data_IF_064835836594
#
_entry.id   IF_064835836594
#
_cell.length_a   1.000
_cell.length_b   1.000
_cell.length_c   1.000
_cell.angle_alpha   90.00
_cell.angle_beta   90.00
_cell.angle_gamma   90.00
#
_symmetry.space_group_name_H-M   'P 1'
#
loop_
_entity.id
_entity.type
_entity.pdbx_description
1 polymer ?
#
# COMPACT_ATOMS: atom_id res chain seq x y z
N UNK A 1 -47.51 3.25 -29.17
CA UNK A 1 -46.48 2.10 -28.72
C UNK A 1 -44.85 2.47 -28.44
N UNK A 2 -44.02 3.43 -28.04
CA UNK A 2 -43.14 3.46 -27.84
C UNK A 2 -42.47 4.43 -26.73
N UNK A 3 -43.12 3.95 -25.31
CA UNK A 3 -42.75 4.85 -24.33
C UNK A 3 -42.00 3.33 -23.11
N UNK A 4 -42.41 2.36 -23.44
CA UNK A 4 -42.11 1.39 -22.27
C UNK A 4 -40.01 0.98 -22.59
N UNK A 5 -39.46 1.36 -23.28
CA UNK A 5 -38.27 0.87 -23.48
C UNK A 5 -37.27 1.97 -23.14
N UNK A 6 -37.66 3.17 -22.32
CA UNK A 6 -36.97 4.51 -21.79
C UNK A 6 -36.40 4.17 -20.45
N UNK A 7 -37.65 3.64 -19.40
CA UNK A 7 -37.45 3.01 -18.30
C UNK A 7 -36.42 2.36 -17.92
N UNK A 8 -36.02 1.56 -18.68
CA UNK A 8 -35.53 0.59 -18.24
C UNK A 8 -33.71 0.93 -18.30
N UNK A 9 -33.63 1.57 -18.92
CA UNK A 9 -32.19 2.25 -18.77
C UNK A 9 -31.47 3.38 -18.17
N UNK A 10 -32.31 3.46 -17.63
CA UNK A 10 -32.70 4.71 -16.23
C UNK A 10 -32.45 3.88 -15.04
N UNK A 11 -32.85 2.76 -14.53
CA UNK A 11 -32.80 2.12 -13.75
C UNK A 11 -31.40 1.47 -13.06
N UNK A 12 -30.50 1.66 -14.24
CA UNK A 12 -29.10 1.00 -14.49
C UNK A 12 -28.24 1.56 -14.11
N UNK A 13 -28.41 3.17 -14.09
CA UNK A 13 -27.41 4.00 -13.90
C UNK A 13 -27.57 4.68 -12.33
N UNK A 14 -28.30 3.72 -11.97
CA UNK A 14 -28.59 4.62 -10.12
C UNK A 14 -28.17 2.98 -9.16
N UNK A 15 -27.26 1.78 -9.81
CA UNK A 15 -26.43 1.28 -8.96
C UNK A 15 -25.12 2.14 -8.51
N UNK A 16 -25.66 2.54 -7.64
CA UNK A 16 -24.53 4.09 -8.07
C UNK A 16 -23.19 3.57 -7.35
N UNK A 17 -22.15 4.12 -7.83
CA UNK A 17 -20.41 3.99 -6.95
C UNK A 17 -20.52 4.65 -5.53
N UNK A 18 -21.70 5.63 -5.19
CA UNK A 18 -22.15 6.47 -3.92
C UNK A 18 -22.12 5.05 -3.12
N UNK A 19 -22.89 4.28 -3.37
CA UNK A 19 -23.44 3.33 -1.73
C UNK A 19 -22.38 2.57 -1.18
N UNK A 20 -21.36 2.28 -2.47
CA UNK A 20 -20.25 1.69 -1.97
C UNK A 20 -18.94 1.94 -1.55
N UNK A 21 -18.99 3.78 -1.98
CA UNK A 21 -18.25 4.81 -1.22
C UNK A 21 -18.26 4.52 0.13
N UNK A 22 -19.68 4.79 0.46
CA UNK A 22 -19.94 5.15 2.14
C UNK A 22 -19.66 3.71 2.78
N UNK A 23 -20.25 2.18 1.87
CA UNK A 23 -20.02 1.48 2.97
C UNK A 23 -18.15 1.03 3.02
N UNK A 24 -17.59 1.42 1.91
CA UNK A 24 -16.08 1.18 2.52
C UNK A 24 -15.23 2.22 2.93
N UNK A 25 -15.66 3.73 3.37
CA UNK A 25 -15.72 4.64 4.11
C UNK A 25 -15.70 3.68 5.23
N UNK A 26 -16.73 2.82 6.13
CA UNK A 26 -17.27 2.42 7.33
C UNK A 26 -15.85 1.14 7.44
N UNK A 27 -16.00 0.53 6.55
CA UNK A 27 -14.96 -0.69 6.80
C UNK A 27 -13.68 -0.18 6.59
N UNK A 28 -13.37 1.16 6.08
CA UNK A 28 -11.79 1.35 6.19
C UNK A 28 -11.78 1.91 7.93
N UNK A 29 -12.79 2.49 8.07
CA UNK A 29 -12.75 3.09 9.38
C UNK A 29 -12.31 1.92 10.78
N UNK A 30 -13.22 1.15 10.29
CA UNK A 30 -13.41 0.24 11.37
C UNK A 30 -12.28 -0.72 11.69
N UNK A 31 -11.08 -0.82 10.67
CA UNK A 31 -10.57 -1.32 10.10
C UNK A 31 -9.22 -0.77 11.16
N UNK A 32 -9.31 0.69 10.91
CA UNK A 32 -8.17 1.46 11.66
C UNK A 32 -8.78 1.37 13.15
N UNK A 33 -9.46 1.31 13.82
CA UNK A 33 -10.29 1.24 15.10
C UNK A 33 -9.50 -0.24 15.64
N UNK A 34 -9.94 -1.48 14.83
CA UNK A 34 -9.29 -2.43 15.22
C UNK A 34 -8.05 -2.50 15.21
N UNK A 35 -7.32 -2.11 14.38
CA UNK A 35 -5.58 -1.62 14.66
C UNK A 35 -5.50 -0.84 15.43
N UNK A 36 -5.89 0.24 15.77
CA UNK A 36 -5.67 0.83 16.86
C UNK A 36 -5.87 0.05 18.36
N UNK A 37 -6.59 -0.92 18.58
CA UNK A 37 -6.96 -1.53 19.37
C UNK A 37 -6.09 -3.36 19.48
N UNK A 38 -5.17 -3.19 18.92
CA UNK A 38 -4.12 -3.92 18.58
C UNK A 38 -4.92 -5.83 18.14
N UNK A 39 -6.17 -5.87 17.44
CA UNK A 39 -6.87 -6.48 16.98
C UNK A 39 -6.93 -6.71 15.34
N UNK A 40 -5.55 -7.22 15.06
CA UNK A 40 -5.15 -7.32 13.36
C UNK A 40 -5.70 -7.93 12.69
N UNK A 41 -6.34 -9.19 13.02
CA UNK A 41 -6.67 -10.02 11.99
C UNK A 41 -8.12 -9.48 11.59
N UNK A 42 -9.08 -8.73 12.44
CA UNK A 42 -10.30 -7.95 13.18
C UNK A 42 -9.37 -6.89 11.71
N UNK A 43 -9.13 -6.24 12.09
CA UNK A 43 -8.10 -4.89 10.72
C UNK A 43 -8.05 -5.45 9.57
N UNK A 44 -7.26 -6.49 9.23
CA UNK A 44 -7.15 -7.22 7.92
C UNK A 44 -8.68 -7.33 7.03
N UNK A 45 -9.31 -8.24 7.79
CA UNK A 45 -10.81 -8.47 7.43
C UNK A 45 -11.07 -7.71 6.82
N UNK A 46 -11.27 -6.17 7.26
CA UNK A 46 -11.84 -4.67 6.91
C UNK A 46 -11.29 -4.46 5.29
N UNK A 47 -9.93 -4.08 5.82
CA UNK A 47 -8.82 -3.83 4.57
C UNK A 47 -8.89 -4.97 3.33
N UNK A 48 -8.81 -6.03 3.64
CA UNK A 48 -8.68 -6.92 2.51
C UNK A 48 -10.15 -7.14 1.81
N UNK A 49 -11.32 -6.67 2.18
CA UNK A 49 -13.11 -6.82 1.93
C UNK A 49 -12.58 -5.77 0.31
N UNK A 50 -12.09 -4.64 0.99
CA UNK A 50 -12.04 -3.34 0.25
C UNK A 50 -11.32 -3.48 -1.13
N UNK A 51 -9.86 -4.27 -0.57
CA UNK A 51 -9.02 -5.01 -1.59
C UNK A 51 -9.92 -5.70 -2.67
N UNK A 52 -10.41 -6.48 -2.54
CA UNK A 52 -11.36 -7.41 -3.02
C UNK A 52 -12.05 -6.80 -4.14
N UNK A 53 -13.28 -6.52 -3.08
CA UNK A 53 -14.26 -6.24 -3.67
C UNK A 53 -14.73 -4.99 -4.20
N UNK A 54 -14.06 -3.93 -4.31
CA UNK A 54 -13.86 -2.19 -4.66
C UNK A 54 -12.62 -1.75 -5.19
N UNK A 55 -12.54 -2.44 -6.40
CA UNK A 55 -11.29 -1.41 -7.55
C UNK A 55 -11.12 -0.11 -7.39
N UNK A 56 -12.24 0.49 -7.58
CA UNK A 56 -12.41 1.83 -7.71
C UNK A 56 -12.53 2.92 -6.17
N UNK A 57 -11.88 2.32 -4.93
CA UNK A 57 -12.36 2.69 -3.86
C UNK A 57 -11.40 3.75 -3.46
N UNK A 58 -11.63 4.82 -3.41
CA UNK A 58 -10.43 5.93 -2.74
C UNK A 58 -9.54 5.51 -1.70
N UNK A 59 -9.96 3.99 -0.86
CA UNK A 59 -9.36 3.72 0.78
C UNK A 59 -8.07 2.34 -0.06
N UNK A 60 -8.61 1.87 -1.55
CA UNK A 60 -8.11 0.73 -1.69
C UNK A 60 -6.35 1.01 -1.05
N UNK A 61 -5.29 2.10 -2.19
CA UNK A 61 -4.24 1.96 -2.06
C UNK A 61 -4.39 1.85 -0.40
N UNK A 62 -4.78 2.69 0.66
CA UNK A 62 -4.06 2.48 2.02
C UNK A 62 -4.58 1.49 2.26
N UNK A 63 -5.43 0.51 1.80
CA UNK A 63 -5.97 -1.12 2.35
C UNK A 63 -5.01 -1.76 1.81
N UNK A 64 -4.70 -1.95 0.55
CA UNK A 64 -3.76 -2.85 0.14
C UNK A 64 -2.25 -2.84 0.63
N UNK A 65 -1.90 -1.47 1.18
CA UNK A 65 -0.48 -1.16 2.21
C UNK A 65 -0.65 -2.14 3.27
N UNK A 66 -2.00 -1.84 4.20
CA UNK A 66 -2.35 -2.13 5.40
C UNK A 66 -2.63 -4.09 5.42
N UNK A 67 -2.96 -4.36 3.85
CA UNK A 67 -3.14 -5.73 3.78
C UNK A 67 -1.57 -6.59 3.57
N UNK A 68 -0.63 -5.91 2.98
CA UNK A 68 0.43 -6.24 3.00
C UNK A 68 1.79 -5.99 3.94
N UNK A 69 1.39 -5.18 4.63
CA UNK A 69 1.65 -5.28 6.34
C UNK A 69 1.55 -6.18 6.90
N UNK A 70 -0.05 -6.24 6.96
CA UNK A 70 -0.11 -7.47 7.61
C UNK A 70 0.58 -8.87 7.61
N UNK A 71 0.41 -9.35 6.47
CA UNK A 71 1.18 -10.35 5.37
C UNK A 71 2.83 -10.93 6.22
N UNK A 72 3.38 -9.22 5.56
CA UNK A 72 4.67 -9.31 6.14
C UNK A 72 4.75 -9.57 7.92
N UNK A 73 4.13 -8.91 8.78
CA UNK A 73 4.26 -9.22 9.91
C UNK A 73 3.59 -10.63 10.65
N UNK A 74 3.04 -11.36 9.96
CA UNK A 74 3.16 -12.76 10.08
C UNK A 74 3.79 -13.59 9.64
N UNK A 75 4.88 -12.81 8.79
CA UNK A 75 6.03 -13.56 7.85
C UNK A 75 5.24 -14.46 6.23
N UNK A 76 4.07 -14.19 6.15
CA UNK A 76 3.12 -14.51 4.92
C UNK A 76 3.62 -13.81 3.88
N UNK A 77 5.17 -14.24 3.45
CA UNK A 77 6.18 -13.60 2.62
C UNK A 77 5.41 -14.02 1.15
N UNK A 78 4.64 -14.88 0.12
CA UNK A 78 4.59 -14.72 -1.27
C UNK A 78 3.47 -13.83 -1.03
N UNK A 79 2.45 -14.02 0.11
CA UNK A 79 1.13 -13.02 -0.27
C UNK A 79 1.43 -11.45 0.25
N UNK A 80 2.44 -11.09 0.87
CA UNK A 80 2.99 -9.55 1.36
C UNK A 80 3.62 -9.52 -0.34
N UNK A 81 4.08 -10.11 -0.60
CA UNK A 81 4.92 -9.96 -2.56
C UNK A 81 3.79 -9.91 -3.12
N UNK A 82 2.68 -10.29 -3.04
CA UNK A 82 1.32 -10.58 -4.08
C UNK A 82 1.08 -9.03 -4.39
N UNK A 83 0.38 -8.85 -2.57
CA UNK A 83 -0.08 -7.61 -2.32
C UNK A 83 0.64 -6.29 -2.89
N UNK A 84 1.72 -6.30 -2.18
CA UNK A 84 2.97 -5.17 -2.71
C UNK A 84 3.08 -5.33 -4.26
N UNK A 85 3.03 -5.91 -4.82
CA UNK A 85 3.04 -5.96 -6.20
C UNK A 85 1.93 -5.64 -6.83
N UNK A 86 0.79 -6.00 -6.22
CA UNK A 86 -0.46 -5.89 -6.96
C UNK A 86 -0.32 -3.84 -6.43
N UNK A 87 -0.19 -3.42 -5.47
CA UNK A 87 0.04 -1.76 -4.93
C UNK A 87 0.86 -0.89 -5.96
N UNK A 88 2.23 -1.43 -6.19
CA UNK A 88 3.14 -0.72 -6.99
C UNK A 88 2.31 -0.36 -8.21
N UNK A 89 1.68 -1.87 -8.83
CA UNK A 89 1.11 -1.42 -10.41
C UNK A 89 0.12 -0.69 -10.12
N UNK A 90 -1.08 -0.38 -9.29
CA UNK A 90 -2.07 0.23 -9.23
C UNK A 90 -1.98 1.24 -9.15
N UNK A 91 -0.76 1.71 -7.90
CA UNK A 91 -0.59 3.37 -7.40
C UNK A 91 0.80 3.31 -7.72
N UNK A 92 1.76 3.02 -8.61
CA UNK A 92 3.24 3.86 -9.27
C UNK A 92 3.24 5.33 -8.31
N UNK A 93 3.01 5.89 -8.60
CA UNK A 93 3.23 7.44 -7.47
C UNK A 93 2.57 7.41 -6.41
N UNK A 94 2.03 6.67 -5.62
CA UNK A 94 1.88 6.68 -4.21
C UNK A 94 3.00 7.34 -3.26
N UNK A 95 3.03 8.09 -2.99
CA UNK A 95 3.76 8.17 -1.47
C UNK A 95 4.52 7.65 -0.51
N UNK A 96 3.29 6.25 -0.34
CA UNK A 96 4.06 4.95 0.19
C UNK A 96 4.67 3.93 -0.64
N UNK A 97 5.05 4.62 -1.68
CA UNK A 97 5.28 3.54 -2.65
C UNK A 97 6.71 2.68 -2.27
N UNK A 98 7.78 3.94 -1.92
CA UNK A 98 9.09 3.26 -1.37
C UNK A 98 8.95 2.74 -0.08
N UNK A 99 8.14 2.62 1.09
CA UNK A 99 8.04 2.06 1.98
C UNK A 99 7.31 0.67 1.78
N UNK A 100 6.67 0.25 0.57
CA UNK A 100 6.31 -0.71 -0.02
C UNK A 100 8.00 -1.57 -0.90
N UNK A 101 8.67 -0.51 -1.33
CA UNK A 101 9.54 -1.12 -1.87
C UNK A 101 10.47 -2.18 -0.52
N UNK A 102 10.56 -1.02 0.29
CA UNK A 102 11.32 -1.29 1.61
C UNK A 102 10.66 -2.59 2.13
N UNK A 103 9.36 -3.01 1.91
CA UNK A 103 9.05 -4.03 2.65
C UNK A 103 9.47 -5.26 1.51
N UNK A 104 9.44 -5.20 0.45
CA UNK A 104 9.96 -6.04 -0.71
C UNK A 104 11.46 -6.36 -0.76
N UNK A 105 12.36 -5.24 -0.28
CA UNK A 105 13.33 -5.65 -0.08
C UNK A 105 13.73 -6.56 1.51
N UNK A 106 13.29 -6.12 2.09
CA UNK A 106 13.43 -7.03 3.79
C UNK A 106 13.30 -8.15 3.35
N UNK A 107 12.05 -8.18 2.75
CA UNK A 107 11.61 -9.61 1.99
C UNK A 107 12.68 -10.52 1.36
N UNK A 108 12.80 -10.17 0.13
CA UNK A 108 14.15 -10.55 -0.20
C UNK A 108 15.30 -10.79 0.53
N UNK A 109 15.53 -10.09 1.74
CA UNK A 109 16.83 -10.34 2.05
C UNK A 109 16.38 -11.53 3.28
N UNK A 110 15.24 -11.57 3.70
CA UNK A 110 15.26 -12.99 4.40
C UNK A 110 15.03 -14.41 3.79
N UNK A 111 14.59 -14.26 2.51
CA UNK A 111 14.41 -15.04 2.07
C UNK A 111 15.69 -15.79 1.08
N UNK A 112 17.04 -14.62 1.24
CA UNK A 112 18.04 -14.85 0.01
C UNK A 112 17.85 -14.57 -1.18
N UNK A 113 16.72 -14.08 -2.24
CA UNK A 113 16.29 -13.56 -3.71
C UNK A 113 17.17 -13.08 -3.36
N UNK A 114 18.58 -13.34 -4.33
CA UNK A 114 19.04 -12.60 -4.77
C UNK A 114 19.07 -11.97 -5.94
N UNK A 115 18.53 -11.85 -6.83
CA UNK A 115 17.94 -11.68 -7.91
C UNK A 115 17.14 -10.41 -8.34
N UNK A 116 15.97 -10.84 -6.88
CA UNK A 116 14.66 -9.52 -6.85
C UNK A 116 15.89 -8.57 -5.87
N UNK A 117 16.86 -9.28 -5.12
CA UNK A 117 17.52 -7.84 -4.17
C UNK A 117 18.00 -7.19 -5.01
N UNK A 118 18.50 -7.68 -5.97
CA UNK A 118 19.16 -6.05 -6.98
C UNK A 118 18.35 -5.48 -7.94
N UNK A 119 17.44 -5.69 -8.04
CA UNK A 119 16.41 -5.58 -8.84
C UNK A 119 16.07 -4.31 -8.15
N UNK A 120 15.00 -4.81 -6.71
CA UNK A 120 14.61 -3.77 -5.87
C UNK A 120 15.61 -2.51 -5.49
N UNK A 121 17.03 -2.83 -5.59
CA UNK A 121 18.09 -1.85 -4.95
C UNK A 121 17.80 -0.92 -6.42
N UNK A 122 17.82 -1.12 -7.25
CA UNK A 122 17.88 -1.01 -8.50
C UNK A 122 16.67 0.25 -8.58
N UNK A 123 15.65 -0.50 -8.53
CA UNK A 123 14.49 0.47 -8.38
C UNK A 123 14.26 1.40 -7.22
N UNK A 124 15.00 1.51 -6.00
CA UNK A 124 14.64 2.43 -5.30
C UNK A 124 15.55 3.39 -5.42
N UNK A 125 16.87 3.23 -5.93
CA UNK A 125 18.04 3.91 -5.73
C UNK A 125 17.42 5.35 -7.34
N UNK A 126 16.97 4.27 -8.33
CA UNK A 126 16.48 5.15 -9.50
C UNK A 126 15.26 5.93 -9.35
N UNK A 127 14.35 5.92 -8.17
CA UNK A 127 13.33 7.01 -7.88
C UNK A 127 14.06 8.16 -7.09
N UNK A 128 15.19 7.81 -6.24
CA UNK A 128 15.63 8.97 -5.47
C UNK A 128 17.12 9.86 -6.62
N UNK A 129 17.18 9.43 -7.58
CA UNK A 129 18.04 9.61 -8.57
C UNK A 129 17.37 11.26 -9.58
N UNK A 130 15.99 10.48 -9.92
CA UNK A 130 15.33 11.42 -10.28
C UNK A 130 14.68 12.70 -9.30
N UNK A 131 14.96 12.57 -7.72
CA UNK A 131 14.08 13.35 -6.74
C UNK A 131 15.59 14.40 -6.71
N UNK A 132 16.76 13.89 -6.68
CA UNK A 132 18.07 14.76 -6.58
C UNK A 132 18.57 16.06 -7.07
N UNK A 133 17.93 15.56 -8.95
CA UNK A 133 17.63 16.69 -9.69
C UNK A 133 17.18 17.67 -9.71
N UNK A 134 16.22 17.47 -8.80
CA UNK A 134 15.20 18.60 -7.95
C UNK A 134 15.71 18.89 -6.60
N UNK A 135 17.04 19.40 -6.61
CA UNK A 135 17.24 19.78 -5.39
C UNK A 135 16.16 19.96 -4.05
N UNK A 136 16.39 19.31 -3.08
CA UNK A 136 15.94 19.09 -1.36
C UNK A 136 15.65 18.01 -1.41
N UNK A 137 16.67 17.84 -0.05
CA UNK A 137 16.50 16.46 0.47
C UNK A 137 14.94 15.90 1.30
N UNK A 138 14.48 14.77 0.59
CA UNK A 138 13.62 14.39 0.86
C UNK A 138 12.96 13.32 1.63
N UNK A 139 12.69 13.88 2.94
CA UNK A 139 12.27 13.12 3.94
C UNK A 139 10.86 12.85 3.80
N UNK A 140 10.77 11.59 3.24
CA UNK A 140 9.55 10.84 3.09
C UNK A 140 8.88 10.37 4.54
N UNK A 141 7.68 10.40 4.70
CA UNK A 141 6.84 10.46 5.98
C UNK A 141 5.34 9.42 6.10
N UNK A 142 5.15 8.64 6.14
CA UNK A 142 3.98 7.95 5.91
C UNK A 142 2.96 7.48 7.22
N UNK A 143 1.83 7.27 7.78
CA UNK A 143 0.97 6.59 8.36
C UNK A 143 0.49 5.97 7.72
N UNK A 144 0.57 4.95 8.09
CA UNK A 144 -0.51 3.21 7.44
C UNK A 144 -1.99 3.27 8.45
N UNK A 145 -2.37 2.71 7.72
CA UNK A 145 -3.89 2.22 8.70
C UNK A 145 -3.59 1.67 9.51
N UNK A 146 -2.98 0.73 9.65
CA UNK A 146 -2.23 0.01 10.86
C UNK A 146 -2.12 0.57 12.49
N UNK A 147 -1.43 2.14 12.16
CA UNK A 147 -1.09 3.23 12.81
C UNK A 147 0.19 3.20 12.77
N UNK A 148 1.23 2.08 12.42
CA UNK A 148 2.42 2.40 12.62
C UNK A 148 2.84 3.60 11.95
N UNK A 149 3.94 4.26 11.87
CA UNK A 149 4.47 5.27 11.30
C UNK A 149 6.13 5.04 10.93
N UNK A 150 5.79 5.94 9.17
CA UNK A 150 7.34 5.37 8.56
C UNK A 150 8.08 6.46 8.25
N UNK A 151 9.56 6.15 7.86
CA UNK A 151 10.24 7.11 7.59
C UNK A 151 11.02 6.92 6.45
N UNK A 152 11.84 7.87 5.67
CA UNK A 152 12.81 7.40 4.76
C UNK A 152 13.86 8.32 4.66
N UNK A 153 14.70 8.56 4.96
CA UNK A 153 16.11 9.04 4.84
C UNK A 153 16.93 8.89 3.97
N UNK A 154 17.48 9.50 2.72
CA UNK A 154 17.80 9.88 1.79
C UNK A 154 19.41 9.97 2.35
N UNK A 155 20.51 9.54 2.07
CA UNK A 155 21.80 9.92 1.87
C UNK A 155 22.58 10.08 0.72
N UNK A 156 23.66 10.39 0.49
CA UNK A 156 24.88 10.03 -0.55
C UNK A 156 24.69 8.88 -1.24
N UNK A 157 24.86 7.99 -0.66
CA UNK A 157 25.12 6.17 -0.54
C UNK A 157 24.26 5.47 -0.16
N UNK A 158 23.45 5.86 0.73
CA UNK A 158 22.29 4.91 1.17
C UNK A 158 21.12 5.35 1.40
N UNK A 159 20.14 4.58 1.76
CA UNK A 159 18.71 4.85 1.94
C UNK A 159 18.29 3.82 3.37
N UNK A 160 17.43 4.61 4.13
CA UNK A 160 17.04 4.23 5.17
C UNK A 160 15.93 4.31 5.57
N UNK A 161 15.39 2.93 5.85
CA UNK A 161 13.82 3.07 5.92
C UNK A 161 13.74 2.47 7.09
N UNK A 162 12.91 3.95 8.26
CA UNK A 162 12.20 3.26 9.58
C UNK A 162 10.66 2.45 9.35
N UNK A 163 10.45 2.02 10.40
CA UNK A 163 8.87 1.66 10.88
C UNK A 163 9.16 1.56 12.62
N UNK A 164 8.62 3.30 13.03
CA UNK A 164 8.79 3.45 14.24
C UNK A 164 10.63 3.84 14.19
N UNK A 165 11.14 3.58 15.39
CA UNK A 165 12.40 3.47 15.86
C UNK A 165 13.02 2.28 15.43
N UNK A 166 12.36 1.19 14.31
CA UNK A 166 12.73 0.12 14.07
C UNK A 166 13.17 0.35 12.13
N UNK A 167 14.75 -0.06 12.13
CA UNK A 167 15.33 -0.13 10.39
C UNK A 167 13.79 -1.46 9.66
N UNK A 168 13.44 -0.94 9.02
CA UNK A 168 12.71 -1.79 7.81
C UNK A 168 13.59 -2.27 7.09
N UNK A 169 14.46 -1.40 6.47
CA UNK A 169 15.54 -1.88 5.57
C UNK A 169 16.65 -0.71 5.37
N UNK A 170 18.20 -1.09 5.31
CA UNK A 170 18.84 -0.34 4.32
C UNK A 170 19.76 -0.93 3.22
N UNK A 171 19.18 0.09 2.39
CA UNK A 171 19.75 -0.07 1.26
C UNK A 171 20.61 0.68 0.79
N UNK A 172 22.14 0.33 0.58
CA UNK A 172 23.63 0.93 0.23
C UNK A 172 23.88 0.60 -1.06
N UNK A 173 24.07 2.20 -1.81
CA UNK A 173 24.75 1.75 -3.09
C UNK A 173 25.92 2.75 -3.73
#
# INVERSE_FOLDING_TARGET
MKYKSLISLLLFVLLSPHAHAGEDAQRFALGKNFAKTHQMEFAYMQFRDIVIHNVGSPFREASLFATGEYFADISNFPEAITIFTQFLKEYPDSKAKIFVLGYLYKIAQETNDTEQLEKLKTDIVTLQQVSFVFRNSKDYQYRSPTHKQYRAVVRINQITIYNGSEILAEISY
#
